data_IF_772603757365
#
_entry.id   IF_772603757365
#
_cell.length_a   1.000
_cell.length_b   1.000
_cell.length_c   1.000
_cell.angle_alpha   90.00
_cell.angle_beta   90.00
_cell.angle_gamma   90.00
#
_symmetry.space_group_name_H-M   'P 1'
#
loop_
_entity.id
_entity.type
_entity.pdbx_description
1 polymer ?
#
# COMPACT_ATOMS: atom_id res chain seq x y z
N UNK A 1 -72.83 -5.19 -8.07
CA UNK A 1 -71.32 -3.81 -7.19
C UNK A 1 -70.51 -5.01 -7.01
N UNK A 2 -69.27 -5.09 -7.32
CA UNK A 2 -68.03 -5.98 -7.30
C UNK A 2 -67.47 -7.19 -8.44
N UNK A 3 -66.72 -6.35 -9.24
CA UNK A 3 -65.67 -7.06 -9.91
C UNK A 3 -64.64 -7.32 -9.42
N UNK A 4 -64.11 -8.38 -9.76
CA UNK A 4 -62.84 -8.97 -8.57
C UNK A 4 -62.19 -9.09 -9.58
N UNK A 5 -60.95 -7.56 -9.72
CA UNK A 5 -59.54 -7.79 -10.33
C UNK A 5 -58.47 -8.59 -9.43
N UNK A 6 -57.85 -9.72 -10.82
CA UNK A 6 -57.29 -10.60 -9.92
C UNK A 6 -55.87 -9.61 -10.80
N UNK A 7 -54.99 -9.44 -10.43
CA UNK A 7 -53.56 -8.63 -10.46
C UNK A 7 -52.70 -9.74 -10.45
N UNK A 8 -52.40 -10.49 -11.44
CA UNK A 8 -51.20 -11.14 -11.80
C UNK A 8 -49.76 -10.30 -11.47
N UNK A 9 -49.20 -10.84 -9.98
CA UNK A 9 -47.54 -10.37 -10.21
C UNK A 9 -46.86 -11.34 -10.84
N UNK A 10 -45.99 -10.55 -12.09
CA UNK A 10 -45.06 -11.39 -12.42
C UNK A 10 -43.88 -11.01 -11.99
N UNK A 11 -43.74 -11.77 -11.11
CA UNK A 11 -42.00 -11.65 -10.73
C UNK A 11 -41.45 -11.65 -11.29
N UNK A 12 -41.02 -11.09 -12.47
CA UNK A 12 -39.60 -11.25 -12.91
C UNK A 12 -38.59 -10.79 -12.35
N UNK A 13 -37.80 -12.89 -11.66
CA UNK A 13 -36.97 -12.86 -11.32
C UNK A 13 -35.85 -12.68 -12.28
N UNK A 14 -34.94 -11.28 -12.62
CA UNK A 14 -34.16 -11.02 -13.45
C UNK A 14 -32.99 -12.17 -13.03
N UNK A 15 -32.41 -12.99 -13.57
CA UNK A 15 -31.76 -13.90 -13.85
C UNK A 15 -30.58 -13.31 -14.13
N UNK A 16 -29.94 -12.20 -13.38
CA UNK A 16 -28.87 -11.70 -13.84
C UNK A 16 -28.06 -12.79 -14.11
N UNK A 17 -27.68 -13.16 -15.16
CA UNK A 17 -26.64 -14.40 -15.86
C UNK A 17 -25.36 -13.74 -15.66
N UNK A 18 -24.66 -13.60 -14.43
CA UNK A 18 -23.55 -13.36 -14.65
C UNK A 18 -23.06 -14.40 -15.06
N UNK A 19 -22.41 -13.94 -16.00
CA UNK A 19 -21.61 -14.17 -17.40
C UNK A 19 -20.15 -14.40 -16.20
N UNK A 20 -19.71 -15.44 -15.98
CA UNK A 20 -18.68 -15.69 -14.89
C UNK A 20 -17.24 -14.92 -15.25
N UNK A 21 -16.61 -14.47 -14.17
CA UNK A 21 -15.14 -13.50 -14.66
C UNK A 21 -14.48 -13.87 -15.80
N UNK A 22 -14.45 -13.59 -16.89
CA UNK A 22 -13.30 -13.66 -17.95
C UNK A 22 -12.09 -13.78 -17.36
N UNK A 23 -12.00 -13.56 -16.14
CA UNK A 23 -10.35 -13.61 -15.62
C UNK A 23 -10.48 -14.60 -14.20
N UNK A 24 -11.34 -15.18 -13.64
CA UNK A 24 -11.89 -16.28 -12.91
C UNK A 24 -10.35 -17.04 -12.78
N UNK A 25 -10.04 -17.81 -13.65
CA UNK A 25 -8.94 -19.24 -13.97
C UNK A 25 -7.41 -18.04 -13.22
N UNK A 26 -7.81 -16.99 -13.69
CA UNK A 26 -6.30 -16.22 -13.42
C UNK A 26 -6.37 -15.61 -12.27
N UNK A 27 -7.38 -15.41 -10.88
CA UNK A 27 -7.54 -15.08 -10.04
C UNK A 27 -7.74 -16.00 -8.96
N UNK A 28 -8.01 -17.50 -9.37
CA UNK A 28 -8.23 -18.50 -8.56
C UNK A 28 -6.62 -19.07 -8.63
N UNK A 29 -6.09 -19.10 -9.99
CA UNK A 29 -4.27 -19.52 -9.93
C UNK A 29 -3.35 -18.67 -9.47
N UNK A 30 -3.59 -17.00 -9.09
CA UNK A 30 -2.64 -16.58 -8.60
C UNK A 30 -3.29 -16.44 -7.25
N UNK A 31 -4.31 -16.53 -6.31
CA UNK A 31 -4.60 -16.78 -5.20
C UNK A 31 -3.79 -18.30 -4.70
N UNK A 32 -3.86 -19.22 -5.19
CA UNK A 32 -3.11 -20.51 -5.26
C UNK A 32 -1.95 -19.86 -5.24
N UNK A 33 -0.97 -19.34 -5.62
CA UNK A 33 0.26 -18.63 -6.07
C UNK A 33 0.60 -17.59 -4.75
N UNK A 34 0.03 -16.71 -4.30
CA UNK A 34 0.23 -16.35 -3.03
C UNK A 34 0.03 -17.56 -1.57
N UNK A 35 -1.02 -18.40 -1.60
CA UNK A 35 -1.25 -18.77 -0.74
C UNK A 35 -0.30 -20.06 -0.86
N UNK A 36 0.59 -21.05 -1.51
CA UNK A 36 1.96 -21.19 -1.23
C UNK A 36 2.60 -20.74 -0.91
N UNK A 37 3.32 -19.94 -0.94
CA UNK A 37 4.61 -18.78 -1.24
C UNK A 37 4.56 -17.87 0.14
N UNK A 38 3.25 -18.44 1.11
CA UNK A 38 2.95 -17.32 2.47
C UNK A 38 4.07 -18.26 2.98
N UNK A 39 5.14 -17.84 3.97
CA UNK A 39 5.90 -18.21 5.22
C UNK A 39 5.22 -19.07 5.68
N UNK A 40 5.84 -19.93 6.24
CA UNK A 40 5.82 -20.93 7.95
C UNK A 40 5.94 -20.15 8.91
N UNK A 41 7.53 -19.58 8.70
CA UNK A 41 8.38 -18.85 10.00
C UNK A 41 9.71 -19.93 9.75
N UNK A 42 9.68 -20.56 9.20
CA UNK A 42 11.24 -21.72 9.00
C UNK A 42 12.24 -21.05 7.83
N UNK A 43 11.59 -19.88 7.19
CA UNK A 43 12.64 -19.12 6.24
C UNK A 43 12.89 -18.04 6.62
N UNK A 44 13.05 -17.38 7.96
CA UNK A 44 13.79 -16.51 8.67
C UNK A 44 13.02 -15.61 8.59
N UNK A 45 11.20 -15.62 8.46
CA UNK A 45 10.41 -14.96 8.50
C UNK A 45 9.49 -15.09 9.40
N UNK A 46 8.55 -14.37 10.15
CA UNK A 46 7.47 -14.91 10.71
C UNK A 46 6.46 -15.66 10.01
N UNK A 47 5.79 -16.38 10.35
CA UNK A 47 4.63 -17.02 9.39
C UNK A 47 3.80 -15.98 9.31
N UNK A 48 3.00 -16.11 7.99
CA UNK A 48 1.99 -15.40 7.05
C UNK A 48 2.48 -14.10 6.68
N UNK A 49 4.10 -14.41 6.13
CA UNK A 49 4.72 -12.96 5.63
C UNK A 49 4.78 -13.75 3.71
N UNK A 50 5.49 -13.23 3.36
CA UNK A 50 5.92 -12.50 1.54
C UNK A 50 6.84 -11.89 1.22
N UNK A 51 8.00 -12.49 0.66
CA UNK A 51 9.31 -12.17 0.55
C UNK A 51 9.13 -10.68 -0.43
N UNK A 52 10.23 -10.09 0.11
CA UNK A 52 10.45 -9.09 -0.36
C UNK A 52 12.11 -8.76 -0.79
N UNK A 53 12.39 -8.66 -2.08
CA UNK A 53 13.02 -7.87 -2.20
C UNK A 53 13.83 -6.75 -2.58
N UNK A 54 14.53 -6.50 -1.44
CA UNK A 54 15.46 -4.93 -1.23
C UNK A 54 16.76 -5.25 -2.40
N UNK A 55 16.60 -4.21 -3.40
CA UNK A 55 18.09 -3.63 -3.80
C UNK A 55 18.65 -2.59 -3.90
N UNK A 56 19.59 -2.33 -3.66
CA UNK A 56 20.62 -1.26 -3.69
C UNK A 56 21.10 -0.91 -4.99
N UNK A 57 20.73 0.35 -5.65
CA UNK A 57 21.46 0.85 -6.91
C UNK A 57 22.82 1.76 -6.62
N UNK A 58 23.26 2.26 -4.98
CA UNK A 58 24.03 2.60 -4.50
C UNK A 58 25.20 2.01 -4.09
N UNK A 59 26.92 2.00 -4.38
CA UNK A 59 27.84 1.72 -3.72
C UNK A 59 27.50 1.36 -2.11
N UNK A 60 27.92 0.69 -1.85
CA UNK A 60 27.69 0.34 -0.11
C UNK A 60 28.71 1.51 0.79
N UNK A 61 29.48 2.07 0.23
CA UNK A 61 30.51 3.13 0.53
C UNK A 61 29.33 4.50 0.72
N UNK A 62 28.60 4.86 0.21
CA UNK A 62 27.31 5.65 0.08
C UNK A 62 26.05 5.65 0.26
N UNK A 63 25.76 3.98 0.38
CA UNK A 63 24.55 3.77 0.80
C UNK A 63 24.30 2.40 1.82
N UNK A 64 23.26 1.62 1.17
CA UNK A 64 22.84 0.60 2.43
C UNK A 64 22.82 -0.14 1.25
N UNK A 65 23.07 -1.71 1.77
CA UNK A 65 23.51 -2.62 0.81
C UNK A 65 24.68 -2.61 -0.10
N UNK A 66 24.57 -3.78 -0.84
CA UNK A 66 25.92 -3.90 -1.76
C UNK A 66 25.03 -4.07 -3.41
N UNK A 67 26.33 -3.31 -4.37
CA UNK A 67 25.58 -2.86 -5.55
C UNK A 67 24.69 -3.92 -6.24
N UNK A 68 23.82 -3.83 -6.86
CA UNK A 68 23.04 -4.16 -7.17
C UNK A 68 22.91 -5.72 -6.90
N UNK A 69 22.60 -6.15 -5.83
CA UNK A 69 22.54 -7.46 -5.08
C UNK A 69 21.55 -7.63 -4.12
N UNK A 70 20.55 -8.30 -4.82
CA UNK A 70 19.15 -8.30 -4.06
C UNK A 70 19.48 -9.23 -2.63
N UNK A 71 18.70 -8.10 -1.44
CA UNK A 71 18.18 -9.40 -0.49
C UNK A 71 16.97 -9.44 -0.23
N UNK A 72 16.26 -10.94 -0.01
CA UNK A 72 15.33 -11.12 0.83
C UNK A 72 15.13 -10.62 2.74
N UNK A 73 14.30 -9.21 2.56
CA UNK A 73 13.81 -8.54 3.74
C UNK A 73 12.38 -9.30 4.56
N UNK A 74 12.34 -9.48 5.68
CA UNK A 74 10.68 -9.53 6.48
C UNK A 74 10.66 -8.11 6.49
N UNK A 75 9.66 -7.91 6.22
CA UNK A 75 8.48 -6.59 6.72
C UNK A 75 7.12 -6.35 7.07
N UNK A 76 7.02 -5.84 7.89
CA UNK A 76 5.22 -5.77 8.04
C UNK A 76 4.51 -5.12 7.21
N UNK A 77 5.31 -3.78 6.66
CA UNK A 77 4.51 -3.22 5.51
C UNK A 77 4.12 -4.22 4.13
N UNK A 78 4.88 -5.11 3.66
CA UNK A 78 4.54 -5.98 2.39
C UNK A 78 3.67 -6.95 2.89
N UNK A 79 3.79 -7.61 4.77
CA UNK A 79 2.99 -8.47 5.42
C UNK A 79 1.48 -8.36 4.91
N UNK A 80 1.63 -6.73 5.85
CA UNK A 80 -0.19 -6.01 5.49
C UNK A 80 -0.22 -5.58 4.27
N UNK A 81 0.56 -5.25 3.39
CA UNK A 81 -0.03 -4.47 1.86
C UNK A 81 -0.45 -5.89 1.19
N UNK A 82 -0.30 -6.68 1.26
CA UNK A 82 -0.65 -8.04 0.73
C UNK A 82 -2.39 -8.18 1.18
N UNK A 83 -1.60 -8.52 2.40
CA UNK A 83 -3.02 -9.12 3.17
C UNK A 83 -4.14 -7.76 3.12
N UNK A 84 -4.04 -6.84 3.09
CA UNK A 84 -5.25 -5.70 2.66
C UNK A 84 -5.43 -5.77 1.36
N UNK A 85 -5.11 -6.05 0.42
CA UNK A 85 -5.59 -6.39 -1.51
C UNK A 85 -6.07 -7.70 -1.11
N UNK A 86 -5.82 -9.10 -0.29
CA UNK A 86 -6.50 -9.84 -0.22
C UNK A 86 -7.70 -9.79 0.30
N UNK A 87 -7.74 -9.09 1.30
CA UNK A 87 -8.90 -8.95 2.06
C UNK A 87 -10.29 -8.45 1.49
N UNK A 88 -9.55 -7.01 0.51
CA UNK A 88 -10.46 -6.21 -0.13
C UNK A 88 -11.14 -7.10 -1.61
N UNK A 89 -10.36 -8.54 -1.84
CA UNK A 89 -10.79 -9.31 -2.57
C UNK A 89 -11.70 -9.90 -2.31
N UNK A 90 -11.33 -10.48 -1.24
CA UNK A 90 -12.49 -11.13 -0.54
C UNK A 90 -13.93 -10.43 0.04
N UNK A 91 -14.31 -9.21 0.39
CA UNK A 91 -15.33 -8.38 0.40
C UNK A 91 -15.74 -8.28 -0.96
N UNK A 92 -15.06 -8.16 -1.86
CA UNK A 92 -15.44 -8.15 -3.26
C UNK A 92 -15.99 -9.22 -4.44
N UNK A 93 -15.71 -10.95 -3.49
CA UNK A 93 -15.78 -12.06 -4.43
C UNK A 93 -15.84 -13.02 -2.88
N UNK A 94 -16.70 -13.17 -1.82
CA UNK A 94 -16.22 -14.25 -0.61
C UNK A 94 -15.61 -15.12 -0.78
N UNK A 95 -16.15 -15.87 -2.40
CA UNK A 95 -16.24 -17.77 -2.87
C UNK A 95 -14.28 -17.80 -2.45
N UNK A 96 -13.96 -17.07 -3.01
CA UNK A 96 -12.61 -16.86 -2.11
C UNK A 96 -11.74 -17.58 -0.67
N UNK A 97 -12.28 -18.59 -0.28
CA UNK A 97 -12.45 -18.88 0.80
C UNK A 97 -10.94 -19.49 1.41
N UNK A 98 -9.90 -19.23 0.72
CA UNK A 98 -8.68 -19.57 0.89
C UNK A 98 -7.68 -18.22 1.50
N UNK A 99 -8.72 -17.23 1.44
CA UNK A 99 -7.99 -15.54 1.83
C UNK A 99 -7.85 -15.90 3.40
N UNK A 100 -9.24 -15.74 4.02
CA UNK A 100 -9.11 -15.52 5.47
C UNK A 100 -8.42 -16.41 6.44
N UNK A 101 -7.52 -17.55 6.02
CA UNK A 101 -6.75 -18.38 6.38
C UNK A 101 -5.37 -17.57 6.44
N UNK A 102 -5.33 -17.32 5.06
CA UNK A 102 -3.81 -16.34 5.00
C UNK A 102 -3.81 -15.10 5.95
N UNK A 103 -4.47 -14.25 5.82
CA UNK A 103 -4.81 -13.10 6.99
C UNK A 103 -4.30 -13.19 8.34
N UNK A 104 -4.98 -14.14 8.48
CA UNK A 104 -4.87 -14.85 10.04
C UNK A 104 -3.60 -15.44 10.47
N UNK A 105 -2.95 -16.00 9.43
CA UNK A 105 -1.40 -16.34 9.52
C UNK A 105 -0.87 -15.42 9.89
N UNK A 106 -0.94 -13.99 8.56
CA UNK A 106 0.15 -12.76 8.65
C UNK A 106 -0.30 -12.19 10.07
N UNK A 107 -1.51 -12.24 10.89
CA UNK A 107 -1.76 -11.34 11.47
C UNK A 107 -1.03 -12.10 12.63
N UNK A 108 -0.77 -13.59 13.04
CA UNK A 108 -0.22 -14.23 13.83
C UNK A 108 1.36 -13.52 14.04
N UNK A 109 1.74 -13.29 12.64
CA UNK A 109 3.05 -13.03 12.22
C UNK A 109 3.60 -11.37 12.73
N UNK A 110 2.16 -10.19 13.22
CA UNK A 110 3.01 -9.31 13.71
C UNK A 110 3.12 -8.93 14.90
N UNK A 111 3.04 -10.32 16.20
CA UNK A 111 4.23 -10.36 17.06
C UNK A 111 5.67 -9.37 17.17
N UNK A 112 6.32 -10.02 16.48
CA UNK A 112 7.37 -9.33 16.46
C UNK A 112 7.17 -7.77 16.04
N UNK A 113 6.35 -7.39 15.02
CA UNK A 113 6.77 -6.04 14.82
C UNK A 113 5.91 -4.54 15.54
N UNK A 114 5.28 -5.16 16.75
CA UNK A 114 4.45 -4.43 17.52
C UNK A 114 5.88 -3.55 18.36
N UNK A 115 6.04 -1.93 18.32
CA UNK A 115 6.87 -1.44 18.79
C UNK A 115 5.63 -1.35 20.25
N UNK A 116 5.26 -1.27 21.30
CA UNK A 116 4.35 -0.79 22.48
C UNK A 116 3.08 -1.18 21.23
N UNK A 117 2.08 -0.20 21.33
CA UNK A 117 0.87 -0.43 20.35
C UNK A 117 1.20 0.11 18.70
N UNK A 118 2.09 0.66 18.03
CA UNK A 118 2.60 1.24 16.56
C UNK A 118 3.06 0.28 16.13
N UNK A 119 3.91 -0.07 15.01
CA UNK A 119 4.12 -0.76 13.97
C UNK A 119 5.37 0.08 13.60
N UNK A 120 6.48 -1.33 13.28
CA UNK A 120 7.56 -0.90 12.77
C UNK A 120 7.69 -1.63 11.40
N UNK A 121 8.27 -1.09 10.45
CA UNK A 121 8.57 -1.49 9.47
C UNK A 121 9.57 -3.41 9.34
N UNK A 122 10.25 -3.12 10.57
CA UNK A 122 11.00 -4.21 10.87
C UNK A 122 11.28 -4.73 12.07
N UNK A 123 11.61 -5.85 12.07
CA UNK A 123 10.92 -6.43 14.05
C UNK A 123 12.45 -6.27 14.22
N UNK A 124 12.47 -6.73 15.74
CA UNK A 124 13.70 -6.32 16.13
C UNK A 124 14.93 -7.52 16.48
N UNK A 125 15.86 -7.15 15.73
CA UNK A 125 16.99 -7.67 16.80
C UNK A 125 17.90 -7.28 17.67
N UNK A 126 19.12 -7.76 17.94
CA UNK A 126 19.99 -7.94 19.12
C UNK A 126 21.32 -7.22 18.53
N UNK A 127 21.53 -5.62 18.94
CA UNK A 127 23.10 -5.43 18.15
C UNK A 127 24.07 -4.58 19.89
N UNK A 128 24.76 -5.57 19.96
CA UNK A 128 25.51 -5.28 21.37
C UNK A 128 24.69 -5.16 22.33
N UNK A 129 23.58 -6.16 22.61
CA UNK A 129 22.68 -6.06 23.89
C UNK A 129 21.74 -5.38 23.68
N UNK A 130 21.82 -4.07 22.64
CA UNK A 130 20.19 -3.49 22.26
C UNK A 130 19.64 -3.61 21.51
N UNK A 131 18.44 -4.08 21.51
CA UNK A 131 17.23 -4.08 20.72
C UNK A 131 17.39 -2.69 20.00
N UNK A 132 17.25 -2.98 18.33
CA UNK A 132 17.43 -2.43 16.94
C UNK A 132 16.37 -3.15 15.91
N UNK A 133 15.77 -2.07 15.83
CA UNK A 133 14.96 -2.13 14.33
C UNK A 133 15.85 -2.00 12.98
N UNK A 134 16.19 -2.71 11.98
CA UNK A 134 16.81 -2.38 10.95
C UNK A 134 17.18 -3.79 10.21
N UNK A 135 17.09 -3.61 9.11
CA UNK A 135 17.39 -4.77 7.68
C UNK A 135 17.98 -5.94 8.55
N UNK A 136 17.27 -7.24 8.53
CA UNK A 136 17.88 -8.43 8.65
C UNK A 136 18.97 -8.65 7.95
N UNK A 137 18.94 -9.11 6.50
CA UNK A 137 19.63 -9.76 6.06
C UNK A 137 20.83 -8.94 4.88
N UNK A 138 20.36 -7.79 4.63
CA UNK A 138 20.90 -6.72 3.73
C UNK A 138 22.19 -6.37 4.32
N UNK A 139 23.20 -6.26 3.27
CA UNK A 139 24.49 -5.77 3.69
C UNK A 139 24.07 -4.37 4.42
N UNK A 140 24.59 -4.04 5.87
CA UNK A 140 24.96 -2.65 6.43
C UNK A 140 25.91 -2.39 6.44
N UNK A 141 27.09 -1.55 5.69
CA UNK A 141 28.06 -1.09 6.04
C UNK A 141 28.20 -0.60 7.58
N UNK A 142 29.29 -0.50 8.29
CA UNK A 142 29.18 -0.50 9.68
C UNK A 142 28.65 1.03 10.01
N UNK A 143 28.89 1.92 9.36
CA UNK A 143 28.84 3.53 8.97
C UNK A 143 26.89 3.47 9.11
N UNK A 144 26.31 2.64 8.06
CA UNK A 144 25.15 2.90 8.25
C UNK A 144 24.18 2.01 9.10
N UNK A 145 24.57 1.67 10.07
CA UNK A 145 24.08 0.65 11.02
C UNK A 145 22.89 1.62 11.69
N UNK A 146 23.67 2.40 12.05
CA UNK A 146 22.71 3.22 13.08
C UNK A 146 21.56 4.16 12.25
N UNK A 147 21.94 4.53 11.36
CA UNK A 147 20.82 5.15 9.93
C UNK A 147 19.74 4.24 9.68
N UNK A 148 20.21 2.93 9.79
CA UNK A 148 18.97 2.22 9.17
C UNK A 148 18.16 1.80 10.75
N UNK A 149 18.43 1.91 12.14
CA UNK A 149 17.73 1.71 13.47
C UNK A 149 16.70 2.84 13.23
N UNK A 150 15.52 2.46 13.05
CA UNK A 150 14.26 2.86 12.26
C UNK A 150 12.98 3.61 13.44
N UNK A 151 12.78 4.43 13.64
CA UNK A 151 11.56 4.38 14.77
C UNK A 151 9.81 3.57 13.96
N UNK A 152 8.55 3.42 14.76
CA UNK A 152 7.98 3.10 13.84
C UNK A 152 7.24 4.25 13.15
N UNK A 153 6.57 4.23 11.80
CA UNK A 153 5.96 5.24 10.83
C UNK A 153 4.37 4.58 10.38
N UNK A 154 3.84 5.79 10.06
CA UNK A 154 2.68 6.00 10.18
C UNK A 154 2.13 4.96 8.71
N UNK A 155 2.90 4.46 7.94
CA UNK A 155 2.90 3.91 6.83
C UNK A 155 2.15 2.67 7.15
N UNK A 156 3.38 1.81 7.62
CA UNK A 156 3.59 0.47 8.30
C UNK A 156 2.61 0.47 9.56
N UNK A 157 2.28 1.56 10.21
CA UNK A 157 1.17 1.54 10.79
C UNK A 157 0.08 1.48 10.60
N UNK A 158 -0.75 2.35 9.75
CA UNK A 158 -1.41 2.61 9.12
C UNK A 158 -2.12 1.19 8.22
N UNK A 159 -1.05 0.74 7.53
CA UNK A 159 -1.81 -0.37 6.30
C UNK A 159 -1.65 -1.81 7.56
N UNK A 160 -1.10 -2.03 8.71
CA UNK A 160 -1.16 -3.24 9.83
C UNK A 160 -2.46 -3.38 10.72
N UNK A 161 -2.49 -2.02 10.87
CA UNK A 161 -3.87 -1.74 11.36
C UNK A 161 -4.86 -1.81 10.50
N UNK A 162 -5.28 -1.86 8.94
CA UNK A 162 -6.14 -1.92 8.55
C UNK A 162 -6.30 -3.27 8.04
N UNK A 163 -5.24 -4.41 8.21
CA UNK A 163 -5.19 -5.66 8.31
C UNK A 163 -5.54 -6.35 9.23
N UNK A 164 -5.40 -5.76 10.05
CA UNK A 164 -6.51 -6.24 11.83
C UNK A 164 -7.60 -5.81 11.78
N UNK A 165 -8.29 -4.60 11.31
CA UNK A 165 -9.53 -3.90 10.84
C UNK A 165 -10.26 -4.87 9.83
N UNK A 166 -9.60 -5.27 8.70
CA UNK A 166 -10.31 -6.56 8.13
C UNK A 166 -10.38 -7.62 8.53
N UNK A 167 -9.60 -8.49 9.34
CA UNK A 167 -9.59 -9.45 10.06
C UNK A 167 -10.75 -9.11 10.64
N UNK A 168 -11.01 -8.48 11.62
CA UNK A 168 -12.07 -7.88 12.39
C UNK A 168 -13.52 -7.94 11.76
N UNK A 169 -13.31 -7.33 10.76
CA UNK A 169 -14.51 -7.47 9.53
C UNK A 169 -15.29 -8.80 9.30
N UNK A 170 -14.19 -9.69 8.86
CA UNK A 170 -14.15 -10.88 8.02
C UNK A 170 -14.49 -12.21 9.58
N UNK A 171 -14.13 -11.69 11.06
CA UNK A 171 -14.99 -12.38 11.63
C UNK A 171 -16.00 -12.01 12.55
N UNK A 172 -16.68 -10.57 12.19
CA UNK A 172 -17.76 -10.26 13.14
C UNK A 172 -18.80 -9.51 12.14
N UNK A 173 -18.76 -9.29 10.87
CA UNK A 173 -19.54 -9.27 9.63
C UNK A 173 -18.62 -7.84 9.24
N UNK A 174 -19.02 -7.36 7.70
CA UNK A 174 -18.76 -6.37 6.87
C UNK A 174 -18.78 -4.78 7.79
N UNK A 175 -19.88 -4.78 8.37
CA UNK A 175 -19.76 -3.42 8.79
C UNK A 175 -19.24 -3.27 9.91
N UNK A 176 -19.24 -4.28 11.14
CA UNK A 176 -18.34 -4.17 11.92
C UNK A 176 -17.14 -3.69 12.15
N UNK A 177 -16.60 -2.88 13.09
CA UNK A 177 -15.63 -2.09 13.00
C UNK A 177 -14.58 -1.70 14.90
N UNK A 178 -13.71 -1.79 14.83
CA UNK A 178 -12.60 -2.17 15.77
C UNK A 178 -12.09 -0.58 16.22
N UNK A 179 -12.26 0.03 17.30
CA UNK A 179 -11.69 1.36 17.41
C UNK A 179 -10.00 0.87 17.50
N UNK A 180 -9.22 2.06 17.23
CA UNK A 180 -7.69 2.46 17.30
C UNK A 180 -7.56 2.75 18.72
N UNK A 181 -6.43 2.01 18.99
CA UNK A 181 -5.92 2.77 19.85
C UNK A 181 -5.90 3.82 20.53
N UNK A 182 -6.07 4.72 21.69
CA UNK A 182 -5.70 5.50 21.45
C UNK A 182 -4.27 6.63 21.19
N UNK A 183 -3.12 5.60 21.83
CA UNK A 183 -1.82 5.58 21.45
C UNK A 183 -1.76 6.01 20.10
N UNK A 184 -2.32 5.12 18.78
CA UNK A 184 -1.97 5.06 17.88
C UNK A 184 -2.75 6.30 16.88
N UNK A 185 -4.09 6.81 17.48
CA UNK A 185 -4.47 8.19 17.21
C UNK A 185 -3.48 9.13 17.63
N UNK A 186 -3.25 9.01 18.51
CA UNK A 186 -2.23 10.15 19.65
C UNK A 186 -1.47 10.45 18.50
N UNK A 187 -0.43 9.37 18.25
CA UNK A 187 1.00 9.18 17.17
C UNK A 187 0.41 10.16 16.29
N UNK A 188 -0.15 9.64 15.22
CA UNK A 188 -0.66 10.13 13.95
C UNK A 188 -0.95 12.08 14.53
N UNK A 189 -1.78 12.44 15.53
CA UNK A 189 -2.44 13.47 15.91
C UNK A 189 -1.09 14.60 16.27
N UNK A 190 0.23 13.94 16.59
CA UNK A 190 1.35 14.06 17.29
C UNK A 190 1.88 14.66 16.24
N UNK A 191 2.31 13.51 15.23
CA UNK A 191 3.26 13.82 13.99
C UNK A 191 2.71 14.16 12.90
N UNK A 192 2.50 16.04 12.77
CA UNK A 192 2.07 16.19 11.48
C UNK A 192 2.94 17.56 11.55
N UNK A 193 2.63 17.91 10.10
CA UNK A 193 3.55 19.25 9.46
C UNK A 193 3.21 20.88 10.02
N UNK A 194 3.51 20.56 10.93
CA UNK A 194 3.18 22.01 11.82
C UNK A 194 4.40 22.79 12.23
N UNK A 195 4.56 23.96 11.79
CA UNK A 195 5.71 25.04 12.51
C UNK A 195 6.97 24.61 12.57
N UNK A 196 7.28 23.73 11.44
CA UNK A 196 8.68 22.61 11.35
C UNK A 196 9.49 22.97 10.02
N UNK A 197 10.46 23.06 10.30
CA UNK A 197 11.52 23.19 9.23
C UNK A 197 10.84 21.49 8.35
N UNK A 198 10.75 21.82 6.41
CA UNK A 198 10.45 20.80 6.06
C UNK A 198 11.88 19.85 5.65
N UNK A 199 11.67 18.26 5.13
CA UNK A 199 13.00 17.71 4.63
C UNK A 199 13.32 18.72 3.46
N UNK A 200 14.29 18.52 3.16
CA UNK A 200 14.63 18.88 1.70
C UNK A 200 14.06 18.79 0.79
N UNK A 201 13.44 17.03 0.73
CA UNK A 201 12.30 16.87 -0.88
C UNK A 201 11.26 17.94 -0.53
N UNK A 202 10.68 17.69 0.52
CA UNK A 202 9.51 18.64 0.47
C UNK A 202 9.18 20.32 0.28
N UNK A 203 10.72 20.43 1.16
CA UNK A 203 10.62 22.06 0.18
C UNK A 203 10.90 22.32 -1.08
N UNK A 204 11.27 21.02 -1.86
CA UNK A 204 12.08 21.21 -3.26
C UNK A 204 10.77 21.40 -3.86
N UNK A 205 9.63 20.48 -3.36
CA UNK A 205 8.12 20.33 -4.08
C UNK A 205 6.37 21.66 -3.21
N UNK A 206 7.47 22.54 -2.75
CA UNK A 206 6.49 23.36 -1.69
C UNK A 206 5.85 22.72 -0.98
N UNK A 207 6.49 22.33 -0.32
CA UNK A 207 5.18 21.46 0.75
C UNK A 207 6.12 21.30 1.95
N UNK A 208 5.19 22.35 2.57
CA UNK A 208 5.75 22.81 3.87
C UNK A 208 4.56 23.23 4.91
N UNK A 209 4.31 23.03 5.90
CA UNK A 209 3.10 23.29 6.79
C UNK A 209 1.92 22.88 6.28
N UNK A 210 1.90 21.84 6.01
CA UNK A 210 0.16 21.28 5.02
C UNK A 210 -0.29 20.94 6.44
N UNK A 211 0.12 20.65 7.28
CA UNK A 211 -1.19 20.04 7.95
C UNK A 211 -1.42 18.53 8.77
N UNK A 212 -0.36 17.98 7.38
CA UNK A 212 -0.76 16.55 7.03
C UNK A 212 -0.17 15.51 7.77
N UNK A 213 -0.12 14.50 7.92
CA UNK A 213 0.72 13.40 8.74
C UNK A 213 1.88 13.54 8.25
N UNK A 214 3.07 13.55 9.14
CA UNK A 214 4.37 12.85 8.99
C UNK A 214 4.30 11.34 8.79
N UNK A 215 5.02 11.32 8.04
CA UNK A 215 6.24 9.48 7.68
C UNK A 215 6.77 8.56 9.21
N UNK A 216 7.48 9.91 10.06
CA UNK A 216 7.77 9.26 11.14
C UNK A 216 6.88 9.84 12.75
N UNK A 217 6.85 8.52 13.14
CA UNK A 217 6.14 8.74 14.77
C UNK A 217 6.83 8.99 16.10
N UNK A 218 7.66 9.76 15.37
CA UNK A 218 8.74 9.73 16.72
C UNK A 218 9.23 11.40 16.19
N UNK A 219 9.65 12.11 17.48
CA UNK A 219 10.04 13.38 17.59
C UNK A 219 11.30 13.85 17.18
N UNK A 220 11.31 14.02 15.93
CA UNK A 220 12.48 14.83 15.20
C UNK A 220 13.42 15.69 15.91
N UNK A 221 13.12 16.56 16.63
CA UNK A 221 13.66 17.71 17.76
C UNK A 221 13.84 16.51 19.32
N UNK A 222 13.67 15.43 19.34
CA UNK A 222 13.78 14.69 20.94
C UNK A 222 15.49 14.92 20.99
N UNK A 223 15.85 15.13 22.13
CA UNK A 223 17.55 15.70 22.62
C UNK A 223 17.93 14.40 22.64
N UNK A 224 17.63 13.12 22.69
CA UNK A 224 17.87 11.76 22.50
C UNK A 224 17.97 11.21 21.39
N UNK A 225 17.20 12.07 20.90
CA UNK A 225 18.12 11.08 18.99
C UNK A 225 19.07 11.37 18.50
N UNK A 226 19.62 10.35 18.12
CA UNK A 226 21.24 10.30 17.18
C UNK A 226 21.16 11.71 16.35
N UNK A 227 22.30 12.20 16.54
CA UNK A 227 22.42 13.48 15.81
C UNK A 227 23.88 13.48 14.88
N UNK A 228 24.25 12.54 14.76
CA UNK A 228 25.13 12.23 13.69
C UNK A 228 24.77 11.45 12.74
N UNK A 229 24.92 11.27 11.50
CA UNK A 229 24.55 10.19 11.03
C UNK A 229 25.23 8.69 10.96
N UNK A 230 26.13 8.58 11.41
CA UNK A 230 26.97 7.41 11.47
C UNK A 230 27.04 7.05 13.15
N UNK A 231 25.76 7.38 13.86
CA UNK A 231 25.81 6.77 15.46
C UNK A 231 25.80 5.58 15.51
N UNK A 232 26.46 4.98 16.11
CA UNK A 232 26.26 3.49 16.24
C UNK A 232 24.20 3.34 16.60
N UNK A 233 24.07 2.23 16.07
CA UNK A 233 22.84 1.24 16.44
C UNK A 233 22.31 2.05 17.98
N UNK A 234 23.26 1.35 18.78
CA UNK A 234 23.21 1.29 20.35
C UNK A 234 23.37 2.85 21.12
N UNK A 235 23.37 3.62 20.24
CA UNK A 235 23.15 5.32 20.56
C UNK A 235 21.34 5.74 20.47
N UNK A 236 20.31 4.35 20.45
CA UNK A 236 19.46 5.27 20.00
C UNK A 236 18.44 5.06 18.23
N UNK A 237 17.57 5.24 18.70
CA UNK A 237 16.54 5.16 17.16
C UNK A 237 16.80 6.34 16.75
N UNK A 238 16.77 7.05 15.46
CA UNK A 238 16.46 8.44 14.72
C UNK A 238 15.29 8.23 13.52
N UNK A 239 14.67 9.49 13.28
CA UNK A 239 14.00 9.63 12.32
C UNK A 239 15.17 9.79 11.10
N UNK A 240 15.22 9.24 9.60
CA UNK A 240 16.17 9.17 8.93
C UNK A 240 16.40 10.63 8.62
N UNK A 241 17.85 10.89 8.23
CA UNK A 241 18.43 12.29 8.51
C UNK A 241 18.30 13.20 9.54
N UNK A 242 17.30 12.74 11.02
CA UNK A 242 16.52 13.35 11.58
C UNK A 242 16.02 14.70 11.16
N UNK A 243 15.02 14.35 9.87
CA UNK A 243 14.19 15.42 9.40
C UNK A 243 13.07 14.66 9.20
N UNK A 244 11.90 14.48 9.55
CA UNK A 244 10.71 14.08 9.00
C UNK A 244 10.25 14.64 7.82
N UNK A 245 8.89 13.91 7.23
CA UNK A 245 8.87 14.24 5.93
C UNK A 245 7.53 13.82 6.32
N UNK A 246 6.51 14.73 4.60
CA UNK A 246 5.55 14.50 4.33
C UNK A 246 5.29 13.42 3.28
N UNK A 247 4.65 12.41 2.93
CA UNK A 247 4.25 11.60 1.55
C UNK A 247 2.65 11.49 1.41
N UNK A 248 2.32 11.62 0.31
CA UNK A 248 1.20 11.55 -0.04
C UNK A 248 0.70 10.00 0.09
N UNK A 249 1.04 9.09 -0.48
CA UNK A 249 0.69 7.90 -0.15
C UNK A 249 0.48 7.31 1.75
N UNK A 250 1.49 7.84 2.07
CA UNK A 250 1.81 7.30 3.19
C UNK A 250 0.62 8.31 3.91
N UNK A 251 -0.05 9.48 3.72
CA UNK A 251 -1.12 9.97 4.03
C UNK A 251 -2.46 9.11 3.33
N UNK A 252 -2.65 8.70 2.41
CA UNK A 252 -3.82 8.27 1.83
C UNK A 252 -4.16 6.99 2.58
N UNK A 253 -3.05 6.29 2.97
CA UNK A 253 -2.86 4.89 4.02
C UNK A 253 -3.25 5.25 5.77
N UNK A 254 -3.00 6.14 5.49
CA UNK A 254 -3.65 6.70 7.17
C UNK A 254 -4.98 7.07 7.13
N UNK A 255 -5.05 7.48 5.96
CA UNK A 255 -6.52 8.48 5.48
C UNK A 255 -7.45 6.98 5.89
N UNK A 256 -7.05 6.16 4.86
CA UNK A 256 -7.66 4.52 4.43
C UNK A 256 -7.91 4.36 5.66
N UNK A 257 -7.07 4.23 6.42
CA UNK A 257 -7.22 3.11 7.99
C UNK A 257 -8.00 4.12 8.84
N UNK A 258 -8.12 5.73 8.72
CA UNK A 258 -9.08 6.29 9.69
C UNK A 258 -10.60 6.41 9.27
N UNK A 259 -10.64 6.17 7.88
CA UNK A 259 -11.93 5.90 7.23
C UNK A 259 -12.02 4.34 7.72
N UNK A 260 -12.07 3.56 7.70
CA UNK A 260 -12.05 2.01 8.16
C UNK A 260 -12.69 1.80 9.20
N UNK A 261 -12.06 2.92 10.15
CA UNK A 261 -12.31 2.57 12.06
C UNK A 261 -13.35 3.49 12.69
N UNK A 262 -14.07 4.95 11.22
CA UNK A 262 -15.12 5.77 11.33
C UNK A 262 -14.33 7.06 12.32
N UNK A 263 -12.68 7.21 12.22
CA UNK A 263 -12.21 8.33 12.65
C UNK A 263 -12.11 9.29 12.43
N UNK A 264 -12.88 10.05 11.28
CA UNK A 264 -12.55 10.69 10.40
C UNK A 264 -12.82 12.46 11.08
N UNK A 265 -13.02 12.07 12.12
CA UNK A 265 -12.60 14.10 13.20
C UNK A 265 -11.33 13.37 13.72
N UNK A 266 -10.82 14.60 13.56
CA UNK A 266 -9.41 14.38 14.43
C UNK A 266 -8.31 15.44 13.83
N UNK A 267 -7.37 15.97 14.46
CA UNK A 267 -6.30 16.24 13.89
C UNK A 267 -5.37 15.91 12.69
N UNK A 268 -5.60 16.65 12.10
CA UNK A 268 -4.69 16.43 10.66
C UNK A 268 -5.33 15.62 9.64
N UNK A 269 -6.64 15.02 10.04
CA UNK A 269 -7.56 14.27 9.07
C UNK A 269 -7.64 15.06 7.79
N UNK A 270 -8.42 16.56 8.04
CA UNK A 270 -8.94 17.61 6.96
C UNK A 270 -7.64 18.01 6.14
N UNK A 271 -6.72 18.27 7.17
CA UNK A 271 -4.95 18.88 6.37
C UNK A 271 -5.12 17.86 5.61
N UNK A 272 -5.11 16.67 5.70
CA UNK A 272 -4.26 15.39 4.91
C UNK A 272 -5.20 15.35 3.41
N UNK A 273 -6.76 15.16 3.58
CA UNK A 273 -7.74 15.49 2.55
C UNK A 273 -7.36 16.24 1.80
N UNK A 274 -7.22 17.88 2.35
CA UNK A 274 -6.85 19.07 1.55
C UNK A 274 -5.44 19.01 0.52
N UNK A 275 -4.68 18.36 1.41
CA UNK A 275 -3.18 18.00 0.92
C UNK A 275 -3.50 16.74 -0.45
N UNK A 276 -3.48 15.88 -0.28
CA UNK A 276 -4.20 15.03 -1.10
C UNK A 276 -5.29 15.97 -2.66
N UNK A 277 -5.95 16.26 -1.96
CA UNK A 277 -6.97 16.70 -3.41
C UNK A 277 -6.06 18.25 -3.98
N UNK A 278 -5.31 18.63 -2.93
CA UNK A 278 -4.30 19.80 -3.93
C UNK A 278 -3.34 19.06 -5.32
N UNK A 279 -3.06 18.04 -4.81
CA UNK A 279 -2.12 16.92 -5.65
C UNK A 279 -2.57 16.09 -6.99
N UNK A 280 -4.18 16.07 -6.38
CA UNK A 280 -4.91 15.61 -7.64
C UNK A 280 -4.77 16.81 -8.46
N UNK A 281 -5.38 17.84 -8.09
CA UNK A 281 -5.33 19.22 -9.01
C UNK A 281 -4.39 19.41 -9.66
N UNK A 282 -3.37 19.68 -9.01
CA UNK A 282 -2.14 19.93 -9.81
C UNK A 282 -1.31 18.52 -9.99
N UNK A 283 -1.91 17.13 -10.57
CA UNK A 283 -1.68 16.45 -11.43
C UNK A 283 -0.36 15.87 -10.99
N UNK A 284 0.40 16.16 -9.48
CA UNK A 284 1.31 15.67 -8.84
C UNK A 284 1.71 14.60 -8.36
N UNK A 285 1.28 13.56 -8.86
CA UNK A 285 0.96 12.37 -8.43
C UNK A 285 2.69 11.40 -8.20
N UNK A 286 3.65 12.53 -9.19
CA UNK A 286 5.00 11.27 -9.07
C UNK A 286 5.97 12.35 -8.13
N UNK A 287 5.91 13.42 -7.81
CA UNK A 287 6.72 13.95 -6.75
C UNK A 287 6.18 14.32 -5.24
N UNK A 288 4.70 13.94 -5.07
CA UNK A 288 4.32 14.44 -3.88
C UNK A 288 4.37 12.91 -2.92
N UNK A 289 5.25 11.93 -3.55
CA UNK A 289 5.33 10.44 -2.95
C UNK A 289 7.26 10.66 -3.00
N UNK A 290 7.89 10.37 -1.22
CA UNK A 290 8.90 10.14 -1.23
C UNK A 290 9.28 8.70 -1.40
N UNK A 291 8.44 7.96 -1.12
CA UNK A 291 8.64 6.09 -0.79
C UNK A 291 8.38 5.76 -2.23
N UNK A 292 7.51 6.30 -2.71
CA UNK A 292 6.96 5.40 -4.07
C UNK A 292 7.02 5.60 -5.32
N UNK A 293 7.70 5.07 -6.13
CA UNK A 293 8.47 5.25 -7.06
C UNK A 293 7.60 5.05 -8.39
N UNK A 294 6.15 5.15 -8.03
CA UNK A 294 5.38 5.14 -9.43
C UNK A 294 3.91 6.20 -9.29
N UNK A 295 3.49 7.27 -9.88
CA UNK A 295 2.87 7.83 -10.23
C UNK A 295 1.09 7.40 -9.98
N UNK A 296 1.00 6.30 -10.60
CA UNK A 296 -0.49 5.63 -10.20
C UNK A 296 -0.49 4.97 -9.02
N UNK A 297 0.54 4.73 -8.09
CA UNK A 297 0.09 4.22 -6.79
C UNK A 297 -0.90 5.37 -5.69
N UNK A 298 -0.68 6.51 -5.94
CA UNK A 298 -1.76 7.75 -5.10
C UNK A 298 -2.91 7.63 -5.67
N UNK A 299 -3.11 7.67 -7.18
CA UNK A 299 -4.44 7.57 -7.56
C UNK A 299 -5.20 6.15 -7.00
N UNK A 300 -4.68 5.17 -7.06
CA UNK A 300 -4.85 4.05 -6.38
C UNK A 300 -5.34 3.95 -5.07
N UNK A 301 -4.78 4.13 -3.97
CA UNK A 301 -4.86 4.92 -2.84
C UNK A 301 -5.80 5.71 -2.56
N UNK A 302 -6.18 6.65 -3.06
CA UNK A 302 -7.21 7.76 -2.97
C UNK A 302 -8.30 6.99 -3.34
N UNK A 303 -8.02 6.05 -4.44
CA UNK A 303 -9.48 5.23 -5.01
C UNK A 303 -10.52 4.20 -3.94
N UNK A 304 -9.15 3.59 -3.53
CA UNK A 304 -9.70 2.59 -2.27
C UNK A 304 -10.40 3.89 -1.35
N UNK A 305 -10.08 4.84 -0.87
CA UNK A 305 -11.10 5.46 0.32
C UNK A 305 -11.96 6.11 -0.73
N UNK A 306 -11.95 6.18 -1.51
CA UNK A 306 -13.60 7.61 -1.72
C UNK A 306 -14.08 6.02 -2.15
N UNK A 307 -13.88 4.74 -2.62
CA UNK A 307 -14.70 3.93 -2.63
C UNK A 307 -15.35 3.25 -1.36
N UNK A 308 -14.31 3.31 -0.11
CA UNK A 308 -15.07 3.18 1.07
C UNK A 308 -15.75 4.35 2.03
N UNK A 309 -16.05 5.57 1.25
CA UNK A 309 -17.03 5.94 1.86
C UNK A 309 -16.19 7.63 2.73
N UNK A 310 -14.80 7.72 1.96
CA UNK A 310 -13.75 8.80 2.12
C UNK A 310 -14.59 9.64 1.20
N UNK A 311 -15.32 10.62 1.83
CA UNK A 311 -16.28 11.68 1.11
C UNK A 311 -14.94 12.90 1.07
N UNK A 312 -14.14 13.29 2.26
CA UNK A 312 -13.44 14.20 1.57
C UNK A 312 -12.58 13.85 0.41
N UNK A 313 -12.17 13.05 -0.17
CA UNK A 313 -11.71 13.27 -1.54
C UNK A 313 -12.33 12.85 -2.88
N UNK A 314 -13.43 13.27 -2.48
CA UNK A 314 -14.73 12.95 -4.01
C UNK A 314 -13.90 14.29 -4.66
N UNK A 315 -14.17 15.15 -4.22
CA UNK A 315 -13.27 16.33 -5.24
C UNK A 315 -12.43 16.38 -5.89
N UNK A 316 -11.48 15.28 -6.00
CA UNK A 316 -10.62 14.76 -6.97
C UNK A 316 -10.71 13.39 -7.95
N UNK A 317 -12.16 13.04 -7.80
CA UNK A 317 -12.87 12.09 -8.52
C UNK A 317 -12.43 12.23 -9.65
N UNK A 318 -12.79 12.91 -10.49
CA UNK A 318 -12.82 13.01 -12.00
C UNK A 318 -10.70 13.91 -12.12
N UNK A 319 -10.03 14.11 -11.40
CA UNK A 319 -9.27 14.45 -11.82
C UNK A 319 -8.17 13.24 -11.98
N UNK A 320 -8.69 12.32 -11.55
CA UNK A 320 -7.65 11.24 -11.26
C UNK A 320 -8.38 10.29 -12.19
N UNK A 321 -9.70 10.16 -12.98
CA UNK A 321 -10.29 9.64 -13.72
C UNK A 321 -9.66 9.98 -15.11
N UNK A 322 -9.30 11.41 -15.49
CA UNK A 322 -9.17 12.33 -16.27
C UNK A 322 -7.63 12.05 -16.42
N UNK A 323 -6.81 11.99 -15.66
CA UNK A 323 -5.44 11.66 -15.33
C UNK A 323 -5.03 9.99 -15.70
N UNK A 324 -5.95 9.14 -15.13
CA UNK A 324 -5.57 7.65 -15.47
C UNK A 324 -5.79 7.20 -17.05
N UNK A 325 -7.01 7.77 -17.85
CA UNK A 325 -7.58 7.94 -18.98
C UNK A 325 -6.43 8.78 -20.09
N UNK A 326 -6.21 9.88 -19.75
CA UNK A 326 -4.89 10.92 -20.59
C UNK A 326 -3.48 9.40 -20.55
N UNK A 327 -3.21 9.14 -19.31
CA UNK A 327 -2.12 8.60 -19.00
C UNK A 327 -1.97 6.72 -19.71
N UNK A 328 -3.14 6.32 -20.19
CA UNK A 328 -3.23 4.77 -20.54
C UNK A 328 -2.14 4.48 -22.13
N UNK A 329 -2.00 3.53 -22.49
CA UNK A 329 -1.00 3.31 -23.89
C UNK A 329 -2.42 2.71 -25.02
N UNK A 330 -1.95 2.89 -25.96
CA UNK A 330 -2.89 1.90 -26.90
C UNK A 330 -3.01 1.07 -26.95
N UNK A 331 -2.16 0.51 -26.04
CA UNK A 331 -2.23 -1.37 -25.77
C UNK A 331 -2.84 -1.51 -24.46
N UNK A 332 -3.59 -0.64 -24.26
CA UNK A 332 -4.26 -0.81 -22.69
C UNK A 332 -3.19 -0.60 -20.95
N UNK A 333 -2.13 -0.97 -21.64
CA UNK A 333 -1.28 -0.54 -20.35
C UNK A 333 -0.85 0.77 -19.64
N UNK A 334 -0.67 0.63 -18.52
CA UNK A 334 0.29 2.29 -18.29
C UNK A 334 1.94 2.04 -18.22
N UNK A 335 2.52 3.17 -18.13
CA UNK A 335 4.12 2.90 -17.82
C UNK A 335 4.45 3.79 -16.92
N UNK A 336 5.21 3.65 -15.74
CA UNK A 336 6.49 4.33 -14.84
C UNK A 336 7.65 4.88 -15.67
N UNK A 337 8.40 6.09 -15.94
CA UNK A 337 8.90 6.16 -16.88
C UNK A 337 10.59 6.36 -15.71
N UNK A 338 10.12 6.74 -14.77
CA UNK A 338 10.93 7.36 -13.69
C UNK A 338 12.02 6.77 -13.14
N UNK A 339 12.20 5.27 -13.24
CA UNK A 339 13.24 4.29 -13.08
C UNK A 339 13.87 3.53 -13.98
N UNK A 340 15.03 3.07 -14.02
CA UNK A 340 16.18 2.54 -14.97
C UNK A 340 15.45 1.23 -15.28
N UNK A 341 14.35 0.66 -15.09
CA UNK A 341 13.64 -0.72 -15.42
C UNK A 341 12.22 -0.06 -15.25
N UNK A 342 11.25 0.27 -16.51
CA UNK A 342 10.09 1.15 -15.98
C UNK A 342 8.77 -0.44 -15.62
N UNK A 343 8.56 -0.14 -14.84
CA UNK A 343 7.32 -0.82 -14.14
C UNK A 343 6.18 -0.84 -15.39
N UNK A 344 5.72 -1.92 -15.61
CA UNK A 344 4.44 -1.67 -16.12
C UNK A 344 3.28 -2.49 -16.10
N UNK A 345 3.70 -3.35 -15.20
CA UNK A 345 2.73 -4.84 -14.37
C UNK A 345 1.77 -3.93 -13.47
N UNK A 346 2.73 -3.24 -12.31
CA UNK A 346 2.20 -2.66 -11.29
C UNK A 346 1.52 -1.52 -11.50
N UNK A 347 2.55 -0.68 -12.43
CA UNK A 347 1.55 0.46 -12.93
C UNK A 347 0.45 0.15 -13.41
N UNK A 348 0.09 -0.75 -14.10
CA UNK A 348 -1.01 -1.13 -14.96
C UNK A 348 -2.40 -1.58 -13.71
N UNK A 349 -1.75 -2.46 -12.77
CA UNK A 349 -2.66 -2.66 -11.92
C UNK A 349 -3.25 -1.93 -10.75
N UNK A 350 -2.29 -1.07 -10.79
CA UNK A 350 -2.98 0.33 -9.87
C UNK A 350 -3.48 1.12 -10.78
N UNK A 351 -3.40 1.62 -11.81
CA UNK A 351 -3.90 2.48 -13.02
C UNK A 351 -5.50 1.61 -13.11
N UNK A 352 -5.43 0.52 -13.33
CA UNK A 352 -6.95 -0.27 -13.72
C UNK A 352 -7.78 -0.37 -12.75
N UNK A 353 -7.09 -0.84 -11.40
CA UNK A 353 -8.00 -0.79 -9.83
C UNK A 353 -8.76 0.61 -10.11
N UNK A 354 -7.90 1.60 -9.79
CA UNK A 354 -8.16 3.23 -9.22
C UNK A 354 -9.16 3.20 -10.57
N UNK A 355 -9.00 3.38 -11.87
CA UNK A 355 -10.03 3.09 -13.14
C UNK A 355 -11.56 2.60 -12.69
N UNK A 356 -11.35 1.42 -12.69
CA UNK A 356 -12.52 0.52 -12.29
C UNK A 356 -13.27 0.55 -10.87
N UNK A 357 -12.72 1.20 -9.87
CA UNK A 357 -13.37 1.71 -8.63
C UNK A 357 -14.05 3.17 -8.56
N UNK A 358 -13.04 3.94 -9.72
CA UNK A 358 -13.70 5.33 -9.56
C UNK A 358 -14.42 5.64 -10.76
N UNK A 359 -14.08 5.09 -12.28
CA UNK A 359 -14.86 5.19 -13.28
C UNK A 359 -16.77 4.75 -13.14
N UNK A 360 -16.99 5.40 -14.25
CA UNK A 360 -18.72 4.77 -14.52
C UNK A 360 -18.52 3.28 -15.82
N UNK A 361 -19.60 2.68 -15.39
CA UNK A 361 -19.81 1.58 -16.13
C UNK A 361 -20.57 1.98 -17.38
N UNK A 362 -21.55 2.65 -16.94
CA UNK A 362 -22.28 2.79 -18.34
C UNK A 362 -21.82 3.94 -18.93
N UNK A 363 -20.48 4.53 -18.78
CA UNK A 363 -19.12 5.40 -19.97
C UNK A 363 -18.85 4.19 -20.88
N UNK A 364 -18.91 4.61 -22.31
CA UNK A 364 -18.25 3.95 -23.27
C UNK A 364 -16.87 4.04 -23.39
N UNK A 365 -16.07 4.62 -22.88
CA UNK A 365 -14.91 5.10 -22.76
C UNK A 365 -13.77 4.61 -21.50
N UNK A 366 -14.69 4.98 -20.63
CA UNK A 366 -14.26 3.76 -19.22
C UNK A 366 -14.52 2.13 -19.74
N UNK A 367 -15.47 1.38 -19.88
CA UNK A 367 -15.39 0.19 -20.42
C UNK A 367 -13.97 -0.11 -21.23
N UNK A 368 -14.42 0.62 -22.26
CA UNK A 368 -13.03 0.23 -23.38
C UNK A 368 -12.03 0.51 -22.80
N UNK A 369 -11.39 1.00 -22.35
CA UNK A 369 -10.01 1.44 -21.58
C UNK A 369 -10.37 0.18 -20.37
N UNK A 370 -10.95 -0.04 -19.29
CA UNK A 370 -11.20 -1.01 -18.02
C UNK A 370 -10.69 -2.62 -18.63
N UNK A 371 -11.36 -2.55 -20.05
CA UNK A 371 -11.52 -3.48 -20.86
C UNK A 371 -9.61 -4.22 -21.85
N UNK A 372 -9.41 -2.73 -22.28
CA UNK A 372 -7.97 -2.81 -22.91
C UNK A 372 -6.85 -3.32 -21.64
N UNK A 373 -7.46 -2.75 -20.72
CA UNK A 373 -5.87 -2.60 -19.47
C UNK A 373 -6.16 -3.77 -18.91
N UNK A 374 -7.31 -4.49 -18.74
CA UNK A 374 -8.06 -6.03 -17.89
C UNK A 374 -7.02 -7.00 -18.96
N UNK A 375 -7.20 -7.00 -20.25
CA UNK A 375 -6.58 -7.88 -21.56
C UNK A 375 -4.81 -7.54 -21.55
N UNK A 376 -4.58 -6.43 -21.48
CA UNK A 376 -3.00 -6.26 -21.49
C UNK A 376 -2.83 -6.98 -20.03
N UNK A 377 -3.11 -6.70 -18.63
CA UNK A 377 -2.64 -7.17 -17.52
C UNK A 377 -3.06 -8.80 -17.69
N UNK A 378 -3.98 -9.14 -17.87
CA UNK A 378 -4.11 -10.81 -18.28
C UNK A 378 -2.69 -11.05 -18.51
N UNK A 379 -2.21 -10.87 -20.21
CA UNK A 379 -1.53 -10.86 -21.30
C UNK A 379 -0.02 -11.05 -20.45
N UNK A 380 0.50 -10.21 -19.27
CA UNK A 380 1.56 -9.90 -18.86
C UNK A 380 1.71 -11.03 -17.78
N UNK A 381 0.94 -11.94 -17.54
CA UNK A 381 0.99 -13.29 -16.51
C UNK A 381 1.91 -14.41 -17.00
N UNK A 382 2.14 -14.81 -16.30
CA UNK A 382 3.57 -16.17 -16.06
C UNK A 382 3.01 -17.31 -15.47
N UNK A 383 3.75 -18.28 -15.61
CA UNK A 383 3.30 -19.21 -14.95
C UNK A 383 4.83 -19.72 -14.29
N UNK A 384 5.00 -20.55 -12.77
CA UNK A 384 5.57 -20.46 -11.58
C UNK A 384 5.95 -22.13 -12.53
N UNK A 385 7.15 -22.79 -11.34
CA UNK A 385 7.04 -24.46 -11.53
C UNK A 385 6.37 -25.38 -11.70
N UNK A 386 5.03 -24.60 -10.27
CA UNK A 386 4.18 -25.40 -10.43
C UNK A 386 2.97 -25.23 -11.21
N UNK A 387 3.12 -24.50 -12.12
CA UNK A 387 2.24 -23.87 -13.27
C UNK A 387 1.41 -22.64 -12.62
N UNK A 388 1.27 -22.20 -11.15
CA UNK A 388 0.04 -20.82 -10.60
C UNK A 388 0.73 -20.15 -11.30
N UNK A 389 -0.19 -19.21 -11.89
CA UNK A 389 -0.49 -17.77 -12.46
C UNK A 389 -0.23 -17.29 -11.36
N UNK A 390 1.16 -15.79 -12.19
CA UNK A 390 1.45 -14.77 -11.17
C UNK A 390 1.90 -13.86 -12.29
N UNK A 391 2.22 -12.64 -11.22
CA UNK A 391 3.09 -11.57 -11.78
C UNK A 391 4.43 -11.19 -11.67
N UNK A 392 5.13 -11.45 -12.20
CA UNK A 392 6.97 -11.06 -11.61
C UNK A 392 6.82 -9.76 -10.91
N UNK A 393 7.68 -9.43 -9.59
CA UNK A 393 7.26 -8.70 -8.68
C UNK A 393 8.55 -6.98 -9.82
N UNK A 394 7.23 -6.30 -9.63
CA UNK A 394 7.87 -4.98 -9.98
C UNK A 394 8.06 -3.86 -8.56
N UNK A 395 8.86 -2.30 -8.74
CA UNK A 395 8.90 -1.67 -7.87
C UNK A 395 7.35 -1.06 -6.97
N UNK A 396 7.23 -1.46 -6.12
CA UNK A 396 6.24 -0.82 -4.95
C UNK A 396 6.62 0.22 -3.77
N UNK A 397 8.00 0.16 -3.70
CA UNK A 397 8.09 0.89 -2.52
C UNK A 397 9.76 1.18 -2.92
N UNK A 398 10.41 2.26 -2.08
CA UNK A 398 11.94 2.57 -2.13
C UNK A 398 11.99 3.40 -0.92
N UNK A 399 13.32 3.53 -0.54
CA UNK A 399 14.05 3.83 0.50
C UNK A 399 14.68 5.27 -0.19
N UNK A 400 14.43 6.85 0.32
CA UNK A 400 15.24 7.91 -0.49
C UNK A 400 16.34 8.18 0.42
N UNK A 401 17.43 8.37 -0.43
CA UNK A 401 18.91 9.00 0.66
C UNK A 401 18.89 10.58 0.18
N UNK A 402 19.96 10.44 -0.57
CA UNK A 402 20.47 11.74 -1.14
C UNK A 402 19.75 11.93 -2.62
N UNK A 403 19.47 10.82 -2.83
CA UNK A 403 19.12 10.37 -4.51
C UNK A 403 17.36 9.84 -4.14
N UNK A 404 16.72 10.07 -5.20
CA UNK A 404 15.03 9.29 -5.09
C UNK A 404 15.75 8.16 -5.70
N UNK A 405 15.36 6.54 -4.66
CA UNK A 405 14.98 5.75 -5.81
C UNK A 405 16.69 4.70 -5.38
N UNK A 406 17.58 5.06 -4.78
CA UNK A 406 19.16 4.23 -4.82
C UNK A 406 18.51 3.00 -4.08
N UNK A 407 16.94 2.70 -3.51
CA UNK A 407 16.67 1.53 -2.76
C UNK A 407 16.04 1.11 -2.88
N UNK A 408 15.31 0.00 -3.70
CA UNK A 408 13.47 -0.42 -4.21
C UNK A 408 13.29 -1.55 -3.22
N UNK A 409 11.93 -1.78 -3.18
CA UNK A 409 11.58 -3.18 -3.04
C UNK A 409 10.80 -3.70 -3.80
N UNK A 410 10.70 -4.94 -4.16
CA UNK A 410 9.96 -5.99 -5.09
C UNK A 410 9.46 -6.74 -4.62
N UNK A 411 8.26 -7.17 -4.81
CA UNK A 411 7.22 -8.39 -4.26
C UNK A 411 6.56 -9.21 -5.31
N UNK A 412 6.27 -10.49 -5.74
CA UNK A 412 5.49 -11.12 -6.57
C UNK A 412 4.14 -11.18 -6.40
N UNK A 413 4.20 -11.47 -4.65
CA UNK A 413 3.45 -11.93 -3.97
C UNK A 413 2.06 -10.26 -4.07
N UNK A 414 2.92 -9.59 -3.74
CA UNK A 414 2.45 -7.76 -3.70
C UNK A 414 1.72 -7.98 -4.85
N UNK A 415 2.72 -7.77 -6.27
CA UNK A 415 2.34 -7.32 -7.29
C UNK A 415 1.16 -8.41 -7.97
N UNK A 416 0.99 -9.88 -7.86
CA UNK A 416 0.22 -10.50 -8.37
C UNK A 416 -1.33 -10.29 -6.69
N UNK A 417 -0.82 -9.80 -5.86
CA UNK A 417 -2.24 -9.82 -5.26
C UNK A 417 -3.02 -8.51 -6.20
N UNK A 418 -2.43 -7.42 -6.19
CA UNK A 418 -2.61 -6.17 -6.79
C UNK A 418 -3.02 -6.33 -8.22
N UNK A 419 -2.80 -7.09 -9.45
CA UNK A 419 -3.13 -7.61 -10.12
C UNK A 419 -4.76 -8.88 -10.39
N UNK A 420 -4.24 -9.49 -9.17
CA UNK A 420 -6.00 -10.54 -9.16
C UNK A 420 -7.01 -9.43 -9.01
N UNK A 421 -6.77 -8.26 -8.15
CA UNK A 421 -7.55 -7.65 -7.42
C UNK A 421 -8.07 -6.57 -8.56
N UNK A 422 -7.22 -6.51 -9.57
CA UNK A 422 -7.73 -5.43 -10.79
C UNK A 422 -8.08 -6.10 -11.96
N UNK A 423 -7.89 -7.54 -11.92
CA UNK A 423 -8.64 -7.97 -12.54
C UNK A 423 -9.98 -8.54 -12.39
N UNK A 424 -10.16 -8.28 -11.17
CA UNK A 424 -11.55 -8.93 -10.86
C UNK A 424 -12.47 -7.75 -10.52
N UNK A 425 -12.06 -6.36 -10.61
CA UNK A 425 -12.51 -5.14 -10.24
C UNK A 425 -13.29 -4.60 -11.99
N UNK A 426 -12.39 -5.36 -13.06
CA UNK A 426 -12.41 -5.46 -14.49
C UNK A 426 -13.96 -5.96 -14.97
N UNK A 427 -13.89 -6.93 -14.34
CA UNK A 427 -15.21 -8.20 -14.38
C UNK A 427 -16.14 -7.19 -14.32
N UNK A 428 -16.78 -6.79 -13.86
CA UNK A 428 -17.67 -5.41 -13.53
C UNK A 428 -18.05 -4.74 -14.27
N UNK A 429 -17.29 -4.52 -15.60
CA UNK A 429 -17.43 -3.84 -16.61
C UNK A 429 -17.12 -4.35 -17.88
#
# INVERSE_FOLDING_TARGET
MKAIFIVLFACLSGTICFAGPQYRGHISSALRFIEHYQTTGDEGYDPGQWVARVTSYLPSNIGVGKFNHPYEEPTAFVAASVANVLAEIYFLAPQYDSIPPMIRKTVAGFSNYYWDELFNFYPPTMYRGVRVRQPRYMYLAPRFKGFANIPPDADTTSVSYATLQYLHKMNFGEHSFKPLPLSVVSAFSKARDLNRKPHIYNAGQGQSNTGAFLTWLWDENDPRSPRNLFSRPNNGTRVPFNRNDVDCVVNANVLKLLTLTKQTEGPGYQAACDHLNRMAIKKDFFYCGMYYPSRYVLPFTMAEIIHQGGSCLEPSRDNLIAFLLKKQKKNGGWKNKYLTRPDRIQSTAWALSALAQLGDPENPTHRAAVRDAADYLAGMSTRDRNGFVYWPGEVYFAATFVARYPVVWRSSAYTTAVAAKALLLASRF
#
